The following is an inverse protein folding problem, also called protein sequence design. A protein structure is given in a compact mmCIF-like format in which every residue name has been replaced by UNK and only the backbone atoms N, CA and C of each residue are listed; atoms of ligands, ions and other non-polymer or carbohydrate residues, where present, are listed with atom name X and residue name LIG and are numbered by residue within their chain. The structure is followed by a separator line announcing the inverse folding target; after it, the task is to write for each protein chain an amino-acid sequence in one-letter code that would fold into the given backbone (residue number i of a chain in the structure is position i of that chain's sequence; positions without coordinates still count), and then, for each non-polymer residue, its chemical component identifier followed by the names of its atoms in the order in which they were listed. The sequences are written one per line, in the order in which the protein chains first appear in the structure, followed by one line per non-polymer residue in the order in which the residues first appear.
data_IF_984598965141
#
_entry.id   IF_984598965141
#
_cell.length_a   1.000
_cell.length_b   1.000
_cell.length_c   1.000
_cell.angle_alpha   90.00
_cell.angle_beta   90.00
_cell.angle_gamma   90.00
#
_symmetry.space_group_name_H-M   'P 1'
#
loop_
_entity.id
_entity.type
_entity.pdbx_description
1 polymer ?
#
# COMPACT_ATOMS: atom_id res chain seq x y z
N UNK A 1 20.42 -12.06 32.28
CA UNK A 1 21.39 -13.24 31.69
C UNK A 1 22.10 -12.52 30.43
N UNK A 2 23.17 -12.56 30.04
CA UNK A 2 23.86 -11.74 29.28
C UNK A 2 23.97 -12.66 27.73
N UNK A 3 23.76 -12.38 26.80
CA UNK A 3 23.75 -13.32 25.19
C UNK A 3 24.55 -12.53 24.41
N UNK A 4 25.75 -11.24 24.75
CA UNK A 4 26.83 -11.59 23.84
C UNK A 4 28.19 -12.00 24.60
N UNK A 5 28.38 -13.21 24.01
CA UNK A 5 29.59 -13.97 23.81
C UNK A 5 29.98 -14.44 22.96
N UNK A 6 29.78 -14.17 21.40
CA UNK A 6 30.65 -14.58 20.11
C UNK A 6 30.64 -13.56 19.72
N UNK A 7 31.83 -13.35 19.11
CA UNK A 7 32.76 -12.47 18.40
C UNK A 7 33.92 -12.55 18.99
N UNK A 8 34.47 -13.32 18.86
CA UNK A 8 36.42 -13.35 19.07
C UNK A 8 37.32 -13.66 17.97
N UNK A 9 37.96 -13.08 17.06
CA UNK A 9 38.63 -13.37 15.85
C UNK A 9 40.12 -14.06 16.43
N UNK A 10 39.87 -15.23 16.08
CA UNK A 10 41.62 -16.00 15.65
C UNK A 10 42.51 -15.10 15.36
N UNK A 11 43.88 -14.39 16.32
CA UNK A 11 44.60 -14.03 15.62
C UNK A 11 45.63 -15.43 15.28
N UNK A 12 46.04 -15.24 14.33
CA UNK A 12 47.63 -15.77 13.90
C UNK A 12 48.55 -14.87 14.01
N UNK A 13 49.99 -15.33 14.77
CA UNK A 13 51.13 -14.95 15.22
C UNK A 13 51.92 -14.55 13.87
N UNK A 14 52.78 -13.68 13.19
CA UNK A 14 53.75 -13.39 12.81
C UNK A 14 54.39 -12.41 13.40
N UNK A 15 55.38 -11.77 14.50
CA UNK A 15 56.81 -12.18 14.54
C UNK A 15 57.19 -10.62 13.78
N UNK A 16 57.53 -9.85 15.26
CA UNK A 16 58.22 -8.48 14.77
C UNK A 16 59.89 -8.81 14.22
N UNK A 17 60.10 -7.60 13.26
CA UNK A 17 61.80 -6.72 13.24
C UNK A 17 61.66 -5.88 13.52
N UNK A 18 62.19 -5.16 14.53
CA UNK A 18 62.47 -3.76 14.55
C UNK A 18 63.52 -2.72 13.01
N UNK A 19 63.33 -1.79 12.71
CA UNK A 19 63.91 -0.67 14.20
C UNK A 19 63.88 0.62 12.93
N UNK A 20 64.36 1.73 13.99
CA UNK A 20 64.65 3.26 13.94
C UNK A 20 64.05 4.07 12.95
N UNK A 21 64.19 5.10 12.63
CA UNK A 21 64.59 6.28 14.16
C UNK A 21 64.00 7.80 12.77
N UNK A 22 64.20 8.62 13.48
CA UNK A 22 64.56 9.90 13.78
C UNK A 22 64.62 11.06 12.35
N UNK A 23 63.57 12.25 12.25
CA UNK A 23 64.08 13.43 12.28
C UNK A 23 63.86 14.25 11.27
N UNK A 24 63.35 16.01 12.02
CA UNK A 24 63.45 17.53 10.91
C UNK A 24 62.49 17.40 10.05
N UNK A 25 62.07 19.12 9.97
CA UNK A 25 61.89 20.26 10.35
C UNK A 25 61.11 21.39 9.45
N UNK A 26 60.39 21.97 9.56
CA UNK A 26 59.70 23.45 9.06
C UNK A 26 59.42 23.27 7.46
N UNK A 27 59.32 24.61 7.15
CA UNK A 27 58.40 25.63 7.64
C UNK A 27 57.32 26.80 6.73
N UNK A 28 57.09 27.65 7.74
CA UNK A 28 56.59 28.56 6.74
C UNK A 28 55.01 28.21 5.98
N UNK A 29 54.29 28.78 6.63
CA UNK A 29 53.07 30.12 6.10
C UNK A 29 52.50 30.57 4.97
N UNK A 30 51.17 31.01 5.45
CA UNK A 30 50.48 32.52 4.30
C UNK A 30 48.80 31.93 4.73
N UNK A 31 48.68 32.36 5.85
CA UNK A 31 46.79 33.34 5.41
C UNK A 31 46.94 34.76 5.27
N UNK A 32 45.91 35.53 4.51
CA UNK A 32 45.54 35.97 5.11
C UNK A 32 43.83 35.30 4.87
N UNK A 33 42.58 35.92 5.23
CA UNK A 33 42.06 36.88 5.59
C UNK A 33 40.87 36.76 6.74
N UNK A 34 40.48 37.52 7.35
CA UNK A 34 38.94 38.00 8.08
C UNK A 34 38.18 38.73 7.03
N UNK A 35 36.93 37.96 7.39
CA UNK A 35 35.49 38.91 8.14
C UNK A 35 34.67 38.14 8.94
N UNK A 36 34.48 38.79 10.06
CA UNK A 36 33.66 38.56 11.10
C UNK A 36 32.23 39.06 11.23
N UNK A 37 30.60 38.87 11.41
CA UNK A 37 29.97 39.82 11.08
C UNK A 37 29.03 38.99 12.11
N UNK A 38 28.31 39.78 13.12
CA UNK A 38 27.83 38.81 14.22
C UNK A 38 25.90 39.72 14.50
N UNK A 39 25.18 39.38 13.97
CA UNK A 39 23.74 39.93 14.29
C UNK A 39 22.66 38.82 15.08
N UNK A 40 22.65 38.85 16.14
CA UNK A 40 21.46 39.02 17.70
C UNK A 40 20.22 38.42 17.06
N UNK A 41 19.78 36.80 17.60
CA UNK A 41 18.80 36.50 18.37
C UNK A 41 17.66 37.60 17.70
N UNK A 42 16.59 36.79 17.27
CA UNK A 42 15.06 36.85 17.32
C UNK A 42 14.59 35.33 17.41
N UNK A 43 13.80 35.01 18.77
CA UNK A 43 12.82 34.18 18.77
C UNK A 43 11.71 34.33 17.85
N UNK A 44 10.72 33.75 17.20
CA UNK A 44 9.64 33.22 16.57
C UNK A 44 9.24 32.17 17.39
N UNK A 45 7.98 32.03 17.98
CA UNK A 45 7.13 31.31 18.56
C UNK A 45 6.45 30.97 16.51
N UNK A 46 6.50 30.18 16.09
CA UNK A 46 6.06 29.57 15.19
C UNK A 46 4.47 28.90 15.61
N UNK A 47 3.48 29.85 16.45
CA UNK A 47 2.11 28.98 16.30
C UNK A 47 1.87 27.78 15.54
N UNK A 48 0.91 26.96 15.70
CA UNK A 48 0.78 25.76 15.45
C UNK A 48 -0.85 26.46 14.38
N UNK A 49 -0.34 26.64 14.04
CA UNK A 49 -1.89 27.42 12.59
C UNK A 49 -1.92 25.94 11.48
N UNK A 50 -3.23 25.66 11.78
CA UNK A 50 -3.05 23.86 11.05
C UNK A 50 -3.37 24.44 9.47
N UNK A 51 -2.46 24.28 8.80
CA UNK A 51 -2.61 24.14 7.43
C UNK A 51 -2.75 22.51 7.14
N UNK A 52 -4.29 22.73 6.90
CA UNK A 52 -5.43 21.58 6.20
C UNK A 52 -6.46 21.76 5.83
N UNK A 53 -5.98 22.42 4.68
CA UNK A 53 -7.18 22.62 3.38
C UNK A 53 -7.17 22.14 2.19
N UNK A 54 -6.68 21.10 1.90
CA UNK A 54 -6.63 20.12 1.02
C UNK A 54 -8.17 19.58 0.58
N UNK A 55 -8.77 19.40 0.96
CA UNK A 55 -10.06 18.99 0.43
C UNK A 55 -11.55 19.98 0.22
N UNK A 56 -11.89 20.02 -0.54
CA UNK A 56 -12.63 20.97 -0.79
C UNK A 56 -14.40 20.52 -0.36
N UNK A 57 -15.15 21.42 -0.19
CA UNK A 57 -16.48 21.57 0.64
C UNK A 57 -18.00 22.16 -0.42
N UNK A 58 -18.17 21.11 -1.09
CA UNK A 58 -19.53 21.87 -1.75
C UNK A 58 -20.74 21.88 -1.38
N UNK A 59 -21.10 23.05 -1.56
CA UNK A 59 -22.92 23.31 -1.10
C UNK A 59 -23.89 23.38 -1.83
N UNK A 60 -24.53 22.27 -2.43
CA UNK A 60 -25.95 22.57 -3.92
C UNK A 60 -26.85 22.41 -2.72
N UNK A 61 -27.65 23.59 -3.09
CA UNK A 61 -29.11 23.86 -2.63
C UNK A 61 -29.95 23.86 -3.80
N UNK A 62 -30.81 22.80 -3.81
CA UNK A 62 -31.92 22.71 -4.47
C UNK A 62 -32.95 23.97 -4.38
N UNK A 63 -32.78 25.10 -3.18
CA UNK A 63 -33.65 26.18 -2.79
C UNK A 63 -33.00 27.01 -2.45
N UNK A 64 -33.11 28.22 -1.88
CA UNK A 64 -32.55 29.27 -1.12
C UNK A 64 -31.64 28.86 -0.01
N UNK A 65 -30.52 29.03 -0.62
CA UNK A 65 -29.47 28.46 0.58
C UNK A 65 -29.10 28.93 2.09
N UNK A 66 -29.35 27.92 2.85
CA UNK A 66 -29.82 28.55 4.77
C UNK A 66 -28.58 29.10 4.91
N UNK A 67 -28.35 30.65 5.29
CA UNK A 67 -26.92 31.10 5.74
C UNK A 67 -26.22 30.53 7.18
N UNK A 68 -27.32 29.75 7.85
CA UNK A 68 -27.21 29.52 9.13
C UNK A 68 -26.09 28.30 8.76
N UNK A 69 -26.32 27.00 7.75
CA UNK A 69 -25.95 26.14 7.67
C UNK A 69 -24.39 26.29 6.71
N UNK A 70 -24.70 27.20 5.86
CA UNK A 70 -23.35 27.86 5.18
C UNK A 70 -22.16 28.29 6.83
N UNK A 71 -22.71 29.32 7.09
CA UNK A 71 -21.45 29.25 8.63
C UNK A 71 -20.82 27.59 9.13
N UNK A 72 -21.97 27.21 9.30
CA UNK A 72 -21.40 26.39 10.19
C UNK A 72 -20.91 25.53 9.31
N UNK A 73 -20.79 25.10 8.40
CA UNK A 73 -20.04 24.74 7.47
C UNK A 73 -18.65 25.39 6.90
N UNK A 74 -18.93 26.61 7.16
CA UNK A 74 -17.40 27.60 6.75
C UNK A 74 -16.63 27.13 9.02
N UNK A 75 -17.42 26.90 9.58
CA UNK A 75 -16.20 26.97 10.69
C UNK A 75 -15.68 25.37 10.43
N UNK A 76 -16.25 24.31 9.76
CA UNK A 76 -15.51 23.24 9.26
C UNK A 76 -14.31 23.68 8.49
N UNK A 77 -14.77 24.29 7.82
CA UNK A 77 -13.97 24.20 6.11
C UNK A 77 -13.88 25.86 5.39
N UNK A 78 -12.91 26.38 6.04
CA UNK A 78 -12.07 27.71 5.26
C UNK A 78 -12.75 27.66 3.91
N UNK A 79 -13.02 27.29 2.83
CA UNK A 79 -13.37 26.88 1.58
C UNK A 79 -14.44 26.52 0.99
N UNK A 80 -15.86 26.85 1.82
CA UNK A 80 -16.92 26.56 1.34
C UNK A 80 -17.14 27.28 0.37
N UNK A 81 -17.82 26.23 -1.02
CA UNK A 81 -18.15 26.80 -2.32
C UNK A 81 -19.94 26.46 -2.78
N UNK A 82 -20.41 27.64 -2.80
CA UNK A 82 -22.08 27.31 -3.03
C UNK A 82 -22.91 27.71 -4.20
N UNK A 83 -23.80 26.37 -4.44
CA UNK A 83 -24.52 26.38 -5.93
C UNK A 83 -25.57 26.28 -5.38
N UNK A 84 -26.24 27.49 -6.22
CA UNK A 84 -28.09 26.65 -6.74
C UNK A 84 -28.35 26.53 -8.05
N UNK A 85 -27.13 26.43 -9.19
CA UNK A 85 -27.25 25.49 -10.18
C UNK A 85 -27.25 24.33 -10.55
N UNK A 86 -27.72 23.06 -10.63
CA UNK A 86 -26.84 21.75 -11.31
C UNK A 86 -25.77 21.82 -11.60
N UNK A 87 -26.09 22.28 -13.17
CA UNK A 87 -24.82 21.73 -13.84
C UNK A 87 -23.91 23.19 -13.52
N UNK A 88 -23.95 24.45 -13.33
CA UNK A 88 -23.11 25.16 -12.48
C UNK A 88 -21.95 24.14 -11.22
N UNK A 89 -22.72 23.87 -10.65
CA UNK A 89 -21.80 22.72 -9.70
C UNK A 89 -21.26 21.60 -10.61
N UNK A 90 -21.86 20.86 -11.40
CA UNK A 90 -20.93 19.80 -12.27
C UNK A 90 -20.16 20.03 -12.95
N UNK A 91 -20.41 21.41 -13.60
CA UNK A 91 -19.00 21.99 -14.28
C UNK A 91 -18.15 22.55 -13.19
N UNK A 92 -17.77 23.12 -12.01
CA UNK A 92 -17.42 23.81 -11.56
C UNK A 92 -16.51 22.20 -10.76
N UNK A 93 -17.42 21.18 -9.92
CA UNK A 93 -16.70 19.73 -9.68
C UNK A 93 -16.58 19.04 -10.66
N UNK A 94 -16.21 18.90 -12.50
CA UNK A 94 -15.69 18.33 -13.05
C UNK A 94 -13.90 18.58 -13.03
N UNK A 95 -13.71 19.49 -13.06
CA UNK A 95 -12.12 19.72 -13.51
C UNK A 95 -11.61 19.75 -11.97
N UNK A 96 -11.85 19.24 -10.70
CA UNK A 96 -11.30 19.63 -9.57
C UNK A 96 -10.97 18.07 -9.36
N UNK A 97 -9.08 17.93 -9.20
CA UNK A 97 -8.30 16.95 -9.23
C UNK A 97 -8.09 16.56 -7.51
N UNK A 98 -8.43 17.16 -6.79
CA UNK A 98 -8.02 17.35 -4.89
C UNK A 98 -10.01 16.78 -4.76
N UNK A 99 -9.81 16.22 -3.74
CA UNK A 99 -11.39 15.03 -2.85
C UNK A 99 -12.04 16.56 -2.50
N UNK A 100 -13.32 15.73 -2.92
CA UNK A 100 -14.60 16.91 -2.86
C UNK A 100 -15.63 15.88 -1.87
N UNK A 101 -15.70 16.98 -0.83
CA UNK A 101 -17.27 16.42 -0.05
C UNK A 101 -18.63 17.45 -0.35
N UNK A 102 -19.24 16.60 -0.88
CA UNK A 102 -20.83 17.24 -1.57
C UNK A 102 -21.87 16.89 -0.41
N UNK A 103 -22.68 18.36 -0.13
CA UNK A 103 -23.57 18.75 0.74
C UNK A 103 -24.90 19.28 -0.02
N UNK A 104 -25.78 18.06 -0.49
CA UNK A 104 -26.94 18.44 -1.08
C UNK A 104 -27.76 18.95 -0.15
N UNK A 105 -28.47 20.07 -0.08
CA UNK A 105 -29.83 20.57 0.57
C UNK A 105 -30.69 20.01 -0.05
N UNK A 106 -31.65 19.55 -0.02
CA UNK A 106 -33.32 19.34 -0.63
C UNK A 106 -33.33 18.11 -1.79
N UNK A 107 -33.66 18.11 -2.28
CA UNK A 107 -33.96 17.11 -3.54
C UNK A 107 -33.12 16.88 -5.02
N UNK A 108 -32.10 16.86 -5.72
CA UNK A 108 -31.87 16.79 -6.60
C UNK A 108 -32.66 16.15 -7.64
N UNK A 109 -32.15 16.86 -8.89
CA UNK A 109 -32.89 15.96 -10.03
C UNK A 109 -32.39 14.43 -10.21
N UNK A 110 -33.09 13.77 -11.11
CA UNK A 110 -32.38 12.49 -11.19
C UNK A 110 -30.97 12.50 -12.20
N UNK A 111 -31.16 13.50 -13.18
CA UNK A 111 -30.26 14.07 -14.09
C UNK A 111 -28.79 14.43 -13.88
N UNK A 112 -28.64 14.88 -12.28
CA UNK A 112 -27.89 15.21 -11.24
C UNK A 112 -26.93 14.10 -10.75
N UNK A 113 -27.73 13.76 -10.21
CA UNK A 113 -27.30 12.07 -9.54
C UNK A 113 -26.54 11.60 -10.83
N UNK A 114 -27.20 11.23 -11.91
CA UNK A 114 -26.42 10.64 -12.80
C UNK A 114 -25.14 10.97 -13.62
N UNK A 115 -25.14 12.33 -13.37
CA UNK A 115 -23.94 13.04 -13.49
C UNK A 115 -22.56 12.98 -12.78
N UNK A 116 -23.19 13.30 -11.65
CA UNK A 116 -21.81 13.18 -10.38
C UNK A 116 -21.66 11.59 -10.34
N UNK A 117 -22.45 10.05 -10.36
CA UNK A 117 -21.80 9.26 -10.61
C UNK A 117 -20.94 8.65 -10.66
N UNK A 118 -20.12 9.47 -12.03
CA UNK A 118 -18.85 9.24 -12.87
C UNK A 118 -17.75 10.01 -12.17
N UNK A 119 -18.29 11.01 -11.14
CA UNK A 119 -16.79 11.95 -10.72
C UNK A 119 -16.43 11.15 -9.62
N UNK A 120 -14.75 10.53 -9.82
CA UNK A 120 -14.37 9.92 -8.43
C UNK A 120 -13.65 10.70 -7.74
N UNK A 121 -13.77 12.10 -8.10
CA UNK A 121 -13.49 13.65 -6.87
C UNK A 121 -14.03 13.30 -6.05
N UNK A 122 -15.36 12.98 -5.95
CA UNK A 122 -16.15 12.92 -4.84
C UNK A 122 -16.11 11.70 -3.58
N UNK A 123 -15.55 11.59 -2.77
CA UNK A 123 -15.73 11.09 -2.15
C UNK A 123 -17.09 10.40 -1.30
N UNK A 124 -17.61 12.00 -0.34
CA UNK A 124 -18.49 11.55 0.42
C UNK A 124 -19.76 12.62 -0.39
N UNK A 125 -21.14 12.10 -0.45
CA UNK A 125 -22.18 13.20 -0.63
C UNK A 125 -23.00 12.70 0.78
N UNK A 126 -23.91 14.11 1.31
CA UNK A 126 -24.65 14.43 2.41
C UNK A 126 -25.60 14.96 1.87
N UNK A 127 -26.84 14.03 2.12
CA UNK A 127 -28.12 14.98 1.65
C UNK A 127 -28.59 15.35 3.43
N UNK A 128 -28.73 16.25 3.41
CA UNK A 128 -29.06 17.51 4.59
C UNK A 128 -31.07 17.75 4.12
N UNK A 129 -31.02 17.51 5.45
CA UNK A 129 -33.26 17.38 5.21
C UNK A 129 -33.54 16.96 4.02
N UNK A 130 -33.23 14.96 3.82
CA UNK A 130 -33.79 14.43 2.43
C UNK A 130 -35.26 14.44 2.90
N UNK A 131 -36.18 13.78 2.24
CA UNK A 131 -37.72 13.51 2.41
C UNK A 131 -37.26 12.25 2.31
N UNK A 132 -38.10 11.53 3.18
CA UNK A 132 -38.38 9.85 3.53
C UNK A 132 -38.79 9.34 2.38
N UNK A 133 -37.58 8.47 1.93
CA UNK A 133 -37.73 7.48 0.96
C UNK A 133 -36.60 7.49 -0.29
N UNK A 134 -36.55 9.23 -0.61
CA UNK A 134 -35.53 9.31 -1.62
C UNK A 134 -34.17 9.12 -1.51
N UNK A 135 -33.73 8.53 -0.53
CA UNK A 135 -32.10 8.63 -0.46
C UNK A 135 -31.98 6.50 -1.06
N UNK A 136 -33.05 5.92 -0.43
CA UNK A 136 -33.35 4.09 -1.01
C UNK A 136 -32.87 4.09 -2.29
N UNK A 137 -33.38 5.18 -3.38
CA UNK A 137 -33.09 4.85 -4.83
C UNK A 137 -32.09 5.55 -5.25
N UNK A 138 -31.25 6.02 -4.70
CA UNK A 138 -30.10 6.34 -5.12
C UNK A 138 -28.62 5.64 -4.76
N UNK A 139 -28.93 4.77 -3.18
CA UNK A 139 -27.90 4.30 -2.78
C UNK A 139 -28.22 2.25 -3.51
N UNK A 140 -29.28 2.22 -4.15
CA UNK A 140 -29.60 1.22 -5.21
C UNK A 140 -28.18 1.18 -6.44
N UNK A 141 -27.83 2.20 -6.58
CA UNK A 141 -27.16 2.67 -8.14
C UNK A 141 -25.78 2.09 -7.94
N UNK A 142 -24.96 1.66 -8.31
CA UNK A 142 -23.52 1.98 -8.63
C UNK A 142 -22.65 3.27 -8.52
N UNK A 143 -22.43 3.38 -7.29
CA UNK A 143 -21.66 4.61 -7.31
C UNK A 143 -20.21 4.63 -6.35
N UNK A 144 -19.26 5.31 -6.50
CA UNK A 144 -17.99 5.49 -6.26
C UNK A 144 -17.23 6.25 -4.86
N UNK A 145 -18.66 7.08 -4.41
CA UNK A 145 -18.85 7.69 -2.94
C UNK A 145 -19.31 7.05 -2.02
N UNK A 146 -19.46 7.37 -0.92
CA UNK A 146 -20.71 7.62 -0.18
C UNK A 146 -21.37 8.33 -0.25
N UNK A 147 -23.03 7.58 0.34
CA UNK A 147 -23.81 8.17 0.78
C UNK A 147 -24.17 8.35 2.73
N UNK A 148 -24.61 9.69 2.65
CA UNK A 148 -25.14 10.28 4.33
C UNK A 148 -26.26 10.88 4.36
N UNK A 149 -26.98 10.39 5.31
CA UNK A 149 -28.32 11.08 5.85
C UNK A 149 -27.92 12.06 6.84
N UNK A 150 -28.45 13.33 7.01
CA UNK A 150 -28.25 13.89 7.82
C UNK A 150 -29.65 15.01 7.95
N UNK A 151 -30.15 14.52 9.08
CA UNK A 151 -32.01 15.17 9.53
C UNK A 151 -31.75 16.48 10.02
N UNK A 152 -30.54 17.00 10.26
CA UNK A 152 -30.09 18.14 11.03
C UNK A 152 -29.17 18.83 11.16
N UNK A 153 -28.41 19.79 11.20
CA UNK A 153 -27.48 20.92 11.82
C UNK A 153 -26.03 20.08 12.18
N UNK A 154 -26.32 19.43 13.06
CA UNK A 154 -25.66 19.04 14.39
C UNK A 154 -25.28 17.55 13.66
N UNK A 155 -25.97 16.59 12.94
CA UNK A 155 -25.61 15.30 12.21
C UNK A 155 -25.40 15.65 10.84
N UNK A 156 -25.27 16.83 10.18
CA UNK A 156 -24.34 17.24 9.13
C UNK A 156 -22.78 17.68 9.81
N UNK A 157 -22.40 18.55 10.36
CA UNK A 157 -21.46 19.04 11.22
C UNK A 157 -20.39 17.63 11.65
N UNK A 158 -20.89 16.64 12.18
CA UNK A 158 -20.58 15.97 12.74
C UNK A 158 -20.08 14.47 11.74
N UNK A 159 -20.80 14.14 10.81
CA UNK A 159 -21.00 14.02 9.80
C UNK A 159 -19.74 14.25 8.73
N UNK A 160 -19.79 15.12 8.35
CA UNK A 160 -18.52 15.94 7.97
C UNK A 160 -17.39 15.55 8.18
N UNK A 161 -16.98 15.60 9.75
CA UNK A 161 -16.34 15.96 10.71
C UNK A 161 -15.41 14.67 10.22
N UNK A 162 -16.32 13.46 10.59
CA UNK A 162 -16.40 12.14 11.21
C UNK A 162 -15.35 11.57 9.38
N UNK A 163 -16.30 12.24 8.34
CA UNK A 163 -15.60 11.92 6.71
C UNK A 163 -14.30 12.35 6.52
N UNK A 164 -13.88 13.51 6.86
CA UNK A 164 -12.51 14.11 7.00
C UNK A 164 -11.54 13.28 8.01
N UNK A 165 -11.90 12.61 9.13
CA UNK A 165 -11.04 12.09 9.51
C UNK A 165 -11.33 10.67 9.70
N UNK A 166 -11.61 10.19 8.93
CA UNK A 166 -11.39 9.00 8.05
C UNK A 166 -10.81 8.91 7.09
N UNK A 167 -10.60 9.99 5.93
CA UNK A 167 -10.05 10.00 4.69
C UNK A 167 -8.62 11.11 4.80
N UNK A 168 -8.34 11.57 5.98
CA UNK A 168 -7.14 11.45 6.45
C UNK A 168 -6.67 9.80 7.54
N UNK A 169 -7.59 9.67 8.15
CA UNK A 169 -6.99 8.19 8.48
C UNK A 169 -6.43 6.86 6.91
N UNK A 170 -7.41 7.55 5.86
CA UNK A 170 -7.04 6.86 4.52
C UNK A 170 -5.39 7.43 4.09
N UNK A 171 -5.59 8.55 3.75
CA UNK A 171 -4.39 9.31 3.44
C UNK A 171 -3.09 8.86 4.20
N UNK A 172 -2.88 8.94 5.26
CA UNK A 172 -2.48 8.80 6.58
C UNK A 172 -1.58 6.98 6.11
N UNK A 173 -2.49 6.40 6.06
CA UNK A 173 -2.30 5.32 6.08
C UNK A 173 -1.47 4.46 4.79
N UNK A 174 -2.27 5.35 3.92
CA UNK A 174 -1.99 5.13 2.26
C UNK A 174 -0.82 6.01 1.54
N UNK A 175 -0.01 6.81 2.07
CA UNK A 175 0.85 7.25 1.82
C UNK A 175 2.16 5.70 0.89
N UNK A 176 1.53 4.96 0.83
CA UNK A 176 2.43 3.60 0.42
C UNK A 176 1.89 3.94 -1.19
N UNK A 177 0.79 4.46 -1.43
CA UNK A 177 0.40 4.77 -2.78
C UNK A 177 1.26 5.71 -3.97
N UNK A 178 1.99 6.38 -3.17
CA UNK A 178 3.16 7.27 -3.58
C UNK A 178 4.68 6.88 -3.67
N UNK A 179 4.77 6.00 -2.76
CA UNK A 179 5.94 5.44 -2.91
C UNK A 179 5.86 4.04 -4.26
N UNK A 180 7.46 4.90 -4.54
CA UNK A 180 8.04 3.85 -5.98
C UNK A 180 7.92 2.22 -5.33
N UNK A 181 7.09 1.45 -6.05
CA UNK A 181 7.31 0.43 -6.09
C UNK A 181 8.15 -0.65 -6.75
N UNK A 182 9.30 -1.53 -5.96
CA UNK A 182 10.44 -2.42 -6.09
C UNK A 182 9.70 -3.85 -6.42
N UNK A 183 9.82 -4.69 -7.84
CA UNK A 183 9.42 -5.78 -7.39
C UNK A 183 10.60 -6.46 -7.16
N UNK A 184 11.92 -5.94 -6.70
CA UNK A 184 13.23 -6.93 -6.36
C UNK A 184 14.47 -5.99 -6.18
N UNK A 185 15.01 -6.61 -4.93
CA UNK A 185 16.21 -5.67 -4.54
C UNK A 185 17.34 -6.33 -5.23
N UNK A 186 18.51 -5.31 -5.61
CA UNK A 186 20.02 -6.06 -5.45
C UNK A 186 20.34 -6.66 -4.29
N UNK A 187 20.87 -7.42 -3.63
CA UNK A 187 21.24 -8.04 -1.83
C UNK A 187 23.24 -7.10 -2.47
N UNK A 188 23.67 -6.81 -3.20
CA UNK A 188 24.81 -6.05 -3.63
C UNK A 188 24.68 -4.96 -2.49
N UNK A 189 23.46 -3.90 -2.95
CA UNK A 189 23.23 -2.88 -2.83
C UNK A 189 22.50 -2.49 -1.32
N UNK A 190 21.13 -3.34 -1.18
CA UNK A 190 20.23 -3.71 -0.35
C UNK A 190 20.13 -4.68 0.20
N UNK A 191 21.47 -5.12 1.10
CA UNK A 191 21.40 -5.91 1.56
C UNK A 191 20.99 -6.01 3.18
N UNK A 192 21.21 -5.04 3.53
CA UNK A 192 20.80 -4.43 4.83
C UNK A 192 18.91 -3.94 5.55
N UNK A 193 18.65 -3.72 4.51
CA UNK A 193 16.74 -3.74 4.20
C UNK A 193 16.41 -5.12 3.99
N UNK A 194 16.92 -6.06 3.09
CA UNK A 194 16.46 -7.55 3.11
C UNK A 194 16.44 -8.14 4.44
N UNK A 195 17.39 -7.95 5.24
CA UNK A 195 17.72 -8.47 6.97
C UNK A 195 17.21 -8.02 7.82
N UNK A 196 16.96 -6.79 7.53
CA UNK A 196 15.61 -6.30 8.67
C UNK A 196 14.37 -6.53 8.27
N UNK A 197 13.87 -6.98 6.78
CA UNK A 197 13.10 -7.49 6.54
C UNK A 197 12.64 -8.89 7.00
N UNK A 198 13.40 -9.85 6.96
CA UNK A 198 13.82 -11.25 7.21
C UNK A 198 14.10 -11.08 8.48
N UNK A 199 14.10 -10.66 9.55
CA UNK A 199 13.98 -10.21 10.83
C UNK A 199 12.52 -9.78 10.99
N UNK A 200 11.81 -9.00 10.53
CA UNK A 200 10.42 -8.20 10.76
C UNK A 200 10.00 -9.15 10.10
N UNK A 201 10.25 -10.37 9.09
CA UNK A 201 8.35 -11.49 8.98
C UNK A 201 8.81 -12.79 10.44
N UNK A 202 10.08 -12.89 10.69
CA UNK A 202 10.50 -13.80 11.74
C UNK A 202 9.59 -13.05 13.35
N UNK A 203 9.55 -12.01 13.34
CA UNK A 203 9.21 -11.49 14.64
C UNK A 203 7.47 -11.15 14.61
N UNK A 204 6.71 -11.14 13.29
CA UNK A 204 5.32 -11.55 12.84
C UNK A 204 5.41 -12.84 13.01
N UNK A 205 6.27 -13.65 12.76
CA UNK A 205 5.84 -15.32 12.72
C UNK A 205 5.41 -15.39 14.58
N UNK A 206 6.35 -14.77 15.25
CA UNK A 206 6.35 -15.08 16.30
C UNK A 206 5.25 -14.28 18.04
N UNK A 207 4.05 -13.22 16.92
CA UNK A 207 3.06 -12.73 17.71
C UNK A 207 1.77 -13.48 17.68
N UNK A 208 1.14 -13.16 18.66
CA UNK A 208 0.01 -14.02 19.11
C UNK A 208 -1.01 -13.34 17.88
N UNK A 209 -1.98 -14.81 17.79
CA UNK A 209 -2.79 -14.23 16.29
C UNK A 209 -3.84 -13.92 17.41
N UNK A 210 -4.22 -13.39 16.70
CA UNK A 210 -5.31 -12.70 18.03
C UNK A 210 -6.81 -12.23 17.52
N UNK A 211 -8.09 -12.12 17.24
CA UNK A 211 -9.50 -11.12 16.67
C UNK A 211 -9.19 -9.79 16.45
N UNK A 212 -8.57 -9.29 17.67
CA UNK A 212 -7.58 -7.89 17.42
C UNK A 212 -7.34 -7.74 16.05
N UNK A 213 -6.54 -8.48 15.64
CA UNK A 213 -5.63 -8.35 14.97
C UNK A 213 -6.09 -8.46 13.40
N UNK A 214 -7.26 -9.35 13.45
CA UNK A 214 -8.23 -9.61 12.21
C UNK A 214 -8.96 -8.15 12.45
N UNK A 215 -9.69 -7.82 12.96
CA UNK A 215 -10.13 -6.43 13.50
C UNK A 215 -9.78 -5.20 12.80
N UNK A 216 -8.32 -4.95 12.95
CA UNK A 216 -7.65 -4.08 12.40
C UNK A 216 -7.57 -4.37 11.32
N UNK A 217 -6.87 -5.36 10.73
CA UNK A 217 -6.88 -5.66 9.41
C UNK A 217 -7.99 -5.56 8.30
N UNK A 218 -9.28 -5.70 8.82
CA UNK A 218 -10.56 -5.20 8.45
C UNK A 218 -10.67 -4.27 8.41
N UNK A 219 -10.74 -3.61 9.00
CA UNK A 219 -10.93 -1.51 9.47
C UNK A 219 -10.28 -0.89 8.59
N UNK A 220 -9.12 -1.59 8.55
CA UNK A 220 -8.07 -0.65 7.54
C UNK A 220 -8.52 -1.16 6.38
N UNK A 221 -8.78 -2.38 5.69
CA UNK A 221 -8.95 -2.60 4.76
C UNK A 221 -10.86 -2.15 3.84
N UNK A 222 -11.50 -1.64 5.02
CA UNK A 222 -12.94 -1.05 5.12
C UNK A 222 -12.57 0.51 4.69
N UNK A 223 -11.62 1.34 5.55
CA UNK A 223 -11.02 2.35 5.40
C UNK A 223 -10.20 2.57 4.14
N UNK A 224 -9.33 1.91 3.61
CA UNK A 224 -8.88 1.92 2.11
C UNK A 224 -10.00 2.21 1.16
N UNK A 225 -11.14 0.81 1.12
CA UNK A 225 -11.71 0.66 -0.44
C UNK A 225 -13.07 1.40 0.24
N UNK A 226 -13.25 2.40 0.67
CA UNK A 226 -14.35 3.47 0.81
C UNK A 226 -14.68 3.75 -0.53
N UNK A 227 -16.47 3.74 -0.11
CA UNK A 227 -16.60 4.05 -1.93
C UNK A 227 -16.51 3.23 -2.94
N UNK A 228 -15.62 1.96 -2.55
CA UNK A 228 -15.51 0.71 -3.53
C UNK A 228 -16.48 -0.43 -3.21
N UNK A 229 -17.47 -0.65 -3.22
CA UNK A 229 -18.89 -1.22 -3.13
C UNK A 229 -18.24 -2.34 -3.45
N UNK A 230 -17.36 -2.98 -4.82
CA UNK A 230 -16.89 -4.21 -4.98
C UNK A 230 -16.20 -4.86 -3.65
N UNK A 231 -15.37 -4.32 -3.78
CA UNK A 231 -14.59 -4.41 -2.78
C UNK A 231 -14.76 -4.67 -1.38
N UNK A 232 -15.68 -3.49 -0.78
CA UNK A 232 -16.42 -3.50 0.88
C UNK A 232 -17.03 -4.80 0.41
N UNK A 233 -17.97 -5.59 -0.53
CA UNK A 233 -18.59 -6.87 -0.56
C UNK A 233 -17.55 -7.91 0.10
N UNK A 234 -16.60 -8.04 -1.01
CA UNK A 234 -15.41 -9.04 -0.91
C UNK A 234 -14.80 -8.39 0.63
N UNK A 235 -14.72 -7.59 1.36
CA UNK A 235 -13.83 -7.59 2.88
C UNK A 235 -14.92 -7.84 3.86
N UNK A 236 -16.57 -7.65 3.43
CA UNK A 236 -17.25 -8.21 4.54
C UNK A 236 -17.19 -9.82 4.18
N UNK A 237 -17.57 -10.48 2.90
CA UNK A 237 -17.24 -12.09 2.77
C UNK A 237 -16.42 -12.70 3.07
N UNK A 238 -14.96 -11.30 3.75
CA UNK A 238 -13.68 -11.96 4.12
C UNK A 238 -14.00 -11.92 5.63
N UNK A 239 -14.62 -11.22 6.12
CA UNK A 239 -14.88 -10.60 7.61
C UNK A 239 -15.16 -12.12 8.07
N UNK A 240 -16.52 -12.59 7.40
CA UNK A 240 -18.08 -13.15 7.72
C UNK A 240 -17.25 -14.80 7.63
N UNK A 241 -16.35 -15.17 6.64
CA UNK A 241 -16.41 -16.05 6.17
C UNK A 241 -14.69 -16.95 6.63
N UNK A 242 -13.94 -16.44 6.66
CA UNK A 242 -12.30 -16.67 6.69
C UNK A 242 -11.92 -17.60 7.97
N UNK A 243 -11.92 -18.57 7.35
CA UNK A 243 -10.71 -19.17 8.32
C UNK A 243 -8.74 -19.53 7.86
N UNK A 244 -8.34 -19.83 8.75
CA UNK A 244 -6.89 -19.32 8.71
C UNK A 244 -6.62 -21.00 7.24
N UNK A 245 -7.47 -21.89 7.27
CA UNK A 245 -7.13 -22.99 6.05
C UNK A 245 -7.67 -22.04 4.67
N UNK A 246 -8.05 -21.08 4.83
CA UNK A 246 -8.79 -20.37 3.55
C UNK A 246 -8.04 -19.82 3.00
N UNK A 247 -6.48 -19.30 3.35
CA UNK A 247 -5.53 -18.56 3.19
C UNK A 247 -4.89 -18.14 1.97
N UNK A 248 -4.80 -19.65 1.26
CA UNK A 248 -4.42 -19.55 -0.14
C UNK A 248 -5.04 -19.08 -1.43
N UNK A 249 -6.99 -19.72 -1.08
CA UNK A 249 -7.93 -19.47 -2.29
C UNK A 249 -8.19 -18.01 -1.80
N UNK A 250 -8.23 -17.32 -0.50
CA UNK A 250 -8.31 -15.92 -0.61
C UNK A 250 -6.93 -14.71 -1.21
N UNK A 251 -6.06 -15.75 -0.95
CA UNK A 251 -4.28 -14.99 -1.83
C UNK A 251 -4.66 -14.65 -3.29
N UNK A 252 -5.07 -16.26 -3.93
CA UNK A 252 -5.20 -16.29 -5.34
C UNK A 252 -6.46 -15.64 -6.07
N UNK A 253 -7.85 -15.12 -4.81
CA UNK A 253 -8.52 -13.96 -5.87
C UNK A 253 -8.28 -12.94 -6.28
N UNK A 254 -8.33 -12.11 -7.38
CA UNK A 254 -7.98 -11.14 -7.57
C UNK A 254 -9.24 -9.85 -6.75
N UNK A 255 -8.66 -10.29 -5.47
CA UNK A 255 -9.49 -9.40 -4.57
C UNK A 255 -8.99 -7.82 -3.80
N UNK A 256 -9.15 -7.70 -2.62
CA UNK A 256 -8.48 -6.77 -2.06
C UNK A 256 -7.30 -7.41 -0.91
N UNK A 257 -7.44 -8.53 -0.10
CA UNK A 257 -6.24 -9.12 -0.07
C UNK A 257 -4.67 -9.68 -0.89
N UNK A 258 -4.71 -9.92 -2.07
CA UNK A 258 -3.66 -10.15 -2.99
C UNK A 258 -3.21 -8.55 -3.08
N UNK A 259 -3.95 -7.53 -3.56
CA UNK A 259 -3.80 -6.60 -3.77
C UNK A 259 -3.20 -5.59 -2.63
N UNK A 260 -3.60 -5.43 -1.81
CA UNK A 260 -2.75 -5.32 -0.52
C UNK A 260 -1.38 -5.25 -0.13
N UNK A 261 -1.37 -7.04 0.22
CA UNK A 261 0.10 -7.09 0.60
C UNK A 261 0.94 -6.98 -0.04
N UNK A 262 0.75 -7.66 -1.47
CA UNK A 262 1.99 -7.29 -2.53
C UNK A 262 1.94 -5.71 -2.90
N UNK A 263 1.32 -5.25 -3.39
CA UNK A 263 1.35 -3.39 -2.43
C UNK A 263 2.14 -3.00 -1.63
N UNK A 264 1.97 -3.71 -0.04
CA UNK A 264 2.97 -2.97 0.94
C UNK A 264 4.30 -4.07 1.15
N UNK A 265 4.29 -5.07 0.45
CA UNK A 265 5.12 -5.66 0.19
C UNK A 265 6.57 -4.86 -0.53
N UNK A 266 6.02 -4.57 -1.75
CA UNK A 266 6.83 -3.75 -2.81
C UNK A 266 7.43 -2.33 -2.34
N UNK A 267 6.80 -1.86 -1.89
CA UNK A 267 6.35 -0.37 -1.08
C UNK A 267 7.33 -0.65 0.27
N UNK A 268 7.63 -1.49 0.80
CA UNK A 268 8.64 -1.95 2.64
C UNK A 268 7.79 -1.63 3.59
N UNK A 269 6.02 -1.21 3.34
CA UNK A 269 5.21 -0.54 4.52
C UNK A 269 5.45 -1.86 5.94
N UNK A 270 6.06 -1.32 6.46
CA UNK A 270 6.08 -2.23 7.94
C UNK A 270 4.78 -1.87 8.55
N UNK A 271 3.96 -0.87 8.83
CA UNK A 271 3.13 -0.52 9.46
C UNK A 271 1.67 -1.27 8.81
N UNK A 272 1.98 -0.99 7.38
CA UNK A 272 0.68 -1.77 6.73
C UNK A 272 0.76 -3.81 7.00
N UNK A 273 1.90 -3.94 6.49
CA UNK A 273 2.45 -5.24 6.60
C UNK A 273 1.99 -5.69 8.24
N UNK A 274 2.20 -5.07 9.30
CA UNK A 274 2.28 -5.32 10.83
C UNK A 274 0.44 -5.49 11.02
N UNK A 275 -0.03 -4.50 10.33
CA UNK A 275 -1.86 -4.69 10.14
C UNK A 275 -2.07 -6.19 9.26
N UNK A 276 -1.41 -6.38 8.70
CA UNK A 276 -2.02 -7.56 8.23
C UNK A 276 -1.41 -9.03 8.16
N UNK A 277 -0.56 -9.10 9.36
CA UNK A 277 -0.06 -9.91 9.74
C UNK A 277 -0.99 -10.94 10.54
N UNK A 278 -2.00 -10.98 10.64
CA UNK A 278 -3.09 -12.27 11.08
C UNK A 278 -3.44 -12.94 9.58
N UNK A 279 -3.16 -12.50 8.63
CA UNK A 279 -3.29 -12.99 7.28
C UNK A 279 -1.95 -13.84 6.79
N UNK A 280 -1.32 -12.77 6.31
CA UNK A 280 0.12 -13.49 6.10
C UNK A 280 0.77 -14.18 7.25
N UNK A 281 0.68 -14.11 8.58
CA UNK A 281 1.08 -15.46 8.77
C UNK A 281 -0.16 -16.95 8.75
N UNK A 282 -0.90 -17.05 8.70
CA UNK A 282 -2.06 -17.34 8.20
C UNK A 282 -1.57 -18.24 6.74
N UNK A 283 -1.01 -17.32 5.77
CA UNK A 283 -0.39 -17.82 4.50
C UNK A 283 0.69 -18.51 4.61
N UNK A 284 1.67 -17.83 5.36
CA UNK A 284 2.68 -18.57 5.12
C UNK A 284 2.90 -19.78 6.05
N UNK A 285 2.12 -20.29 6.67
CA UNK A 285 1.59 -21.60 7.39
C UNK A 285 1.23 -22.64 6.84
N UNK A 286 0.52 -22.02 5.97
CA UNK A 286 -0.05 -22.86 4.50
C UNK A 286 1.16 -23.47 3.46
N UNK A 287 1.79 -22.25 3.20
CA UNK A 287 2.80 -22.60 2.02
C UNK A 287 3.95 -23.49 2.68
N UNK A 288 4.19 -23.53 4.09
CA UNK A 288 4.91 -24.29 4.72
C UNK A 288 4.69 -25.75 4.89
N UNK A 289 2.96 -26.21 4.95
CA UNK A 289 2.61 -26.71 5.43
C UNK A 289 2.68 -27.71 3.34
N UNK A 290 2.62 -26.74 2.70
CA UNK A 290 2.12 -27.58 1.06
C UNK A 290 3.79 -27.40 0.66
N UNK A 291 4.75 -27.37 1.37
CA UNK A 291 6.45 -27.08 1.16
C UNK A 291 6.81 -28.99 1.07
N UNK A 292 6.57 -29.02 2.19
CA UNK A 292 6.72 -30.43 2.84
C UNK A 292 5.65 -31.23 2.23
N UNK A 293 5.17 -31.54 1.63
CA UNK A 293 4.31 -32.23 0.95
C UNK A 293 5.11 -32.27 -0.92
N UNK A 294 5.44 -31.02 -1.12
CA UNK A 294 5.97 -31.01 -2.68
C UNK A 294 7.72 -31.68 -2.43
N UNK A 295 8.36 -31.83 -1.08
CA UNK A 295 9.47 -32.21 -0.81
C UNK A 295 9.49 -33.52 -1.15
N UNK A 296 8.05 -34.16 -0.31
CA UNK A 296 7.96 -35.51 -0.46
C UNK A 296 8.08 -36.68 -1.66
N UNK A 297 7.40 -35.47 -2.73
CA UNK A 297 6.91 -35.77 -4.03
C UNK A 297 8.19 -35.46 -4.98
N UNK A 298 8.53 -34.42 -5.20
CA UNK A 298 10.34 -33.76 -5.87
C UNK A 298 11.45 -33.96 -5.01
N UNK A 299 12.13 -34.58 -5.52
CA UNK A 299 13.53 -35.05 -4.85
C UNK A 299 14.92 -33.84 -5.73
N UNK A 300 14.81 -33.15 -7.00
CA UNK A 300 15.83 -32.58 -7.37
C UNK A 300 15.50 -30.98 -7.80
N UNK A 301 15.50 -30.80 -9.39
CA UNK A 301 15.52 -29.37 -9.41
C UNK A 301 14.13 -29.86 -10.28
N UNK A 302 13.58 -28.22 -9.67
CA UNK A 302 12.50 -27.87 -9.44
C UNK A 302 12.56 -26.69 -10.68
N UNK A 303 11.60 -26.74 -11.46
CA UNK A 303 11.67 -25.21 -13.12
C UNK A 303 10.17 -24.56 -12.56
N UNK A 304 10.29 -23.85 -12.77
CA UNK A 304 9.43 -22.33 -12.59
C UNK A 304 9.26 -20.91 -13.53
N UNK A 305 8.48 -20.96 -13.76
CA UNK A 305 8.07 -19.72 -15.24
C UNK A 305 7.14 -18.61 -14.07
N UNK A 306 8.02 -17.48 -15.03
CA UNK A 306 7.00 -16.24 -14.87
C UNK A 306 6.99 -15.41 -16.06
N UNK A 307 5.63 -14.84 -16.64
CA UNK A 307 5.36 -13.78 -17.19
C UNK A 307 5.36 -12.47 -16.40
N UNK A 308 5.68 -11.70 -17.24
CA UNK A 308 5.80 -10.07 -16.83
C UNK A 308 6.42 -8.81 -18.00
N UNK A 309 5.78 -7.56 -17.78
CA UNK A 309 6.16 -6.64 -18.36
C UNK A 309 7.12 -5.87 -17.45
N UNK A 310 8.04 -5.48 -17.85
CA UNK A 310 9.30 -4.65 -17.15
C UNK A 310 9.41 -3.24 -18.12
N UNK A 311 9.63 -2.06 -17.43
CA UNK A 311 9.92 -0.93 -17.88
C UNK A 311 11.45 -1.04 -18.27
N UNK A 312 11.97 0.03 -18.82
CA UNK A 312 13.40 0.48 -19.46
C UNK A 312 14.24 0.05 -17.89
N UNK A 313 13.80 1.34 -17.11
CA UNK A 313 14.45 0.83 -15.80
C UNK A 313 14.66 -0.63 -14.71
N UNK A 314 13.92 -1.38 -15.69
CA UNK A 314 13.54 -2.70 -14.52
C UNK A 314 14.63 -3.68 -15.81
N UNK A 315 14.53 -3.19 -16.55
CA UNK A 315 15.45 -4.49 -17.59
C UNK A 315 17.09 -4.00 -17.53
N UNK A 316 17.20 -2.30 -17.41
CA UNK A 316 18.57 -1.61 -17.10
C UNK A 316 19.04 -2.51 -15.98
N UNK A 317 18.49 -2.21 -14.86
CA UNK A 317 18.40 -3.03 -13.48
C UNK A 317 18.86 -4.43 -13.54
N UNK A 318 18.01 -5.15 -14.22
CA UNK A 318 18.82 -6.52 -14.11
C UNK A 318 19.99 -6.94 -14.95
N UNK A 319 20.00 -5.89 -15.98
CA UNK A 319 21.09 -5.93 -16.70
C UNK A 319 22.27 -6.35 -15.93
N UNK A 320 22.16 -4.37 -15.06
CA UNK A 320 23.55 -4.26 -13.87
C UNK A 320 23.87 -5.10 -12.74
N UNK A 321 22.68 -6.25 -12.52
CA UNK A 321 22.63 -7.30 -11.69
C UNK A 321 22.96 -8.44 -12.04
N UNK A 322 23.58 -8.54 -13.38
CA UNK A 322 24.30 -10.03 -14.16
C UNK A 322 25.49 -10.20 -13.01
N UNK A 323 25.12 -11.59 -12.32
CA UNK A 323 26.18 -11.81 -11.45
C UNK A 323 26.12 -11.55 -9.74
N UNK A 324 25.37 -10.84 -9.52
CA UNK A 324 24.56 -10.66 -8.31
C UNK A 324 23.64 -11.21 -7.56
N UNK A 325 23.18 -11.19 -6.71
CA UNK A 325 22.16 -12.10 -5.78
C UNK A 325 21.04 -11.25 -5.63
N UNK A 326 20.10 -11.39 -6.67
CA UNK A 326 18.86 -10.57 -6.27
C UNK A 326 17.67 -11.25 -6.00
N UNK A 327 17.05 -10.22 -4.98
CA UNK A 327 15.84 -11.01 -4.03
C UNK A 327 14.63 -10.22 -4.19
N UNK A 328 13.12 -10.82 -4.47
CA UNK A 328 12.08 -10.55 -4.76
C UNK A 328 11.19 -9.90 -3.23
N UNK A 329 10.61 -8.61 -3.96
CA UNK A 329 9.59 -7.93 -2.56
C UNK A 329 8.52 -8.82 -2.53
N UNK A 330 8.33 -9.71 -2.15
CA UNK A 330 7.15 -10.32 -2.05
C UNK A 330 6.80 -11.71 -2.62
N UNK A 331 5.72 -12.24 -1.95
CA UNK A 331 5.60 -13.30 -2.56
C UNK A 331 5.99 -13.79 -4.26
N UNK A 332 6.75 -14.83 -4.73
CA UNK A 332 6.93 -14.85 -5.78
C UNK A 332 6.13 -15.84 -6.52
N UNK A 333 4.49 -15.16 -6.89
CA UNK A 333 4.08 -16.42 -8.12
C UNK A 333 4.46 -16.50 -9.29
N UNK A 334 4.61 -17.68 -9.58
CA UNK A 334 5.16 -18.73 -10.46
C UNK A 334 3.93 -19.52 -11.04
N UNK A 335 4.19 -20.44 -12.70
CA UNK A 335 3.61 -21.30 -13.38
C UNK A 335 4.79 -22.54 -13.33
N UNK A 336 4.26 -23.86 -13.05
CA UNK A 336 5.00 -24.73 -13.61
C UNK A 336 5.32 -24.91 -14.64
N UNK A 337 3.86 -24.19 -15.48
CA UNK A 337 3.81 -23.95 -17.07
C UNK A 337 4.25 -23.39 -17.96
N UNK A 338 4.98 -23.45 -18.79
CA UNK A 338 6.02 -22.19 -19.14
C UNK A 338 5.37 -21.46 -20.63
N UNK A 339 3.85 -22.25 -20.89
CA UNK A 339 2.97 -22.08 -22.07
C UNK A 339 1.74 -21.10 -20.98
N UNK A 340 1.44 -21.34 -20.06
CA UNK A 340 0.92 -20.34 -18.95
C UNK A 340 1.87 -19.37 -19.00
N UNK A 341 3.25 -19.43 -18.14
CA UNK A 341 3.78 -18.35 -17.95
C UNK A 341 3.68 -17.07 -19.29
N UNK A 342 4.42 -18.05 -20.38
CA UNK A 342 4.32 -17.37 -21.48
C UNK A 342 2.95 -16.67 -22.50
N UNK A 343 2.04 -17.45 -21.97
CA UNK A 343 0.31 -16.60 -22.04
C UNK A 343 0.23 -15.28 -21.20
N UNK A 344 0.72 -14.76 -19.99
CA UNK A 344 0.80 -13.53 -19.00
C UNK A 344 2.02 -13.05 -19.54
N UNK A 345 3.03 -13.39 -20.20
CA UNK A 345 3.80 -11.91 -20.74
C UNK A 345 3.39 -11.66 -22.08
N UNK A 346 2.59 -12.14 -22.80
CA UNK A 346 1.80 -11.73 -23.97
C UNK A 346 0.48 -11.31 -23.94
N UNK A 347 -0.36 -11.46 -22.95
CA UNK A 347 -2.21 -11.58 -22.90
C UNK A 347 -2.44 -9.99 -23.13
N UNK A 348 -1.83 -8.89 -22.85
CA UNK A 348 -1.73 -7.50 -22.98
C UNK A 348 -1.42 -6.92 -23.81
N UNK A 349 -1.73 -6.15 -24.69
CA UNK A 349 -1.19 -5.09 -25.78
C UNK A 349 -0.37 -4.33 -25.47
N UNK A 350 1.12 -4.39 -26.45
CA UNK A 350 2.39 -3.70 -26.56
C UNK A 350 1.62 -2.11 -26.24
N UNK A 351 2.54 -2.34 -24.44
CA UNK A 351 2.69 -0.94 -24.33
C UNK A 351 3.85 0.03 -24.48
N UNK A 352 4.45 1.34 -24.98
CA UNK A 352 5.46 2.23 -24.85
C UNK A 352 5.99 1.85 -23.80
N UNK A 353 7.82 1.75 -24.03
CA UNK A 353 8.44 1.92 -23.07
C UNK A 353 8.17 0.61 -22.19
N UNK A 354 7.41 -0.44 -22.27
CA UNK A 354 7.88 -1.62 -21.66
C UNK A 354 7.75 -2.99 -22.26
N UNK A 355 8.96 -3.27 -22.28
CA UNK A 355 9.23 -4.61 -22.48
C UNK A 355 8.66 -6.16 -21.79
N UNK A 356 8.69 -7.27 -22.78
CA UNK A 356 7.79 -8.40 -22.59
C UNK A 356 9.04 -9.13 -22.31
N UNK A 357 9.29 -9.65 -20.70
CA UNK A 357 9.77 -10.96 -20.07
C UNK A 357 9.16 -12.17 -20.00
N UNK A 358 9.64 -13.29 -19.90
CA UNK A 358 10.12 -14.73 -19.48
C UNK A 358 11.01 -14.59 -18.70
N UNK A 359 10.67 -15.13 -17.23
CA UNK A 359 11.78 -15.54 -16.40
C UNK A 359 11.68 -16.72 -16.32
N UNK A 360 13.20 -17.51 -16.22
CA UNK A 360 12.89 -19.02 -15.68
C UNK A 360 13.47 -19.20 -14.71
N UNK A 361 13.17 -20.01 -13.75
CA UNK A 361 13.82 -20.37 -12.30
C UNK A 361 14.19 -21.39 -12.26
N UNK A 362 15.46 -22.03 -11.86
CA UNK A 362 15.78 -23.46 -11.82
C UNK A 362 16.16 -23.31 -10.32
N UNK A 363 15.38 -24.06 -9.53
CA UNK A 363 15.97 -24.52 -8.02
C UNK A 363 15.71 -25.66 -7.35
N UNK A 364 17.41 -26.12 -7.01
CA UNK A 364 17.42 -27.47 -6.36
C UNK A 364 17.19 -27.30 -4.82
N UNK A 365 16.29 -28.22 -5.07
CA UNK A 365 15.61 -28.44 -3.89
C UNK A 365 16.66 -28.83 -2.36
N UNK A 366 17.29 -29.57 -2.63
CA UNK A 366 18.56 -30.30 -1.79
C UNK A 366 19.27 -28.55 -1.17
N UNK A 367 19.86 -27.73 -2.06
CA UNK A 367 20.20 -26.60 -1.35
C UNK A 367 18.74 -25.60 -1.06
N UNK A 368 17.78 -25.69 -1.29
CA UNK A 368 17.03 -24.94 -0.30
C UNK A 368 16.50 -25.33 1.04
N UNK A 369 17.67 -25.32 2.13
CA UNK A 369 16.65 -24.98 3.22
C UNK A 369 15.81 -24.20 3.70
N UNK A 370 15.87 -22.93 3.24
CA UNK A 370 15.03 -21.83 3.99
C UNK A 370 14.05 -21.16 3.24
N UNK A 371 14.21 -21.12 2.01
CA UNK A 371 12.81 -20.87 0.92
C UNK A 371 11.83 -21.19 1.01
N UNK A 372 10.37 -21.38 1.00
CA UNK A 372 9.53 -22.29 1.52
C UNK A 372 8.54 -22.31 0.04
N UNK A 373 8.21 -22.93 -1.11
CA UNK A 373 7.93 -23.75 -2.19
C UNK A 373 6.42 -24.41 -2.64
N UNK A 374 5.90 -23.68 -2.44
CA UNK A 374 4.40 -24.47 -2.17
C UNK A 374 3.91 -24.36 -4.09
N UNK A 375 3.15 -25.90 -4.50
CA UNK A 375 2.47 -26.30 -5.29
C UNK A 375 1.37 -25.35 -4.97
N UNK A 376 0.41 -24.64 -5.70
CA UNK A 376 -1.01 -24.24 -4.77
C UNK A 376 -2.16 -24.34 -5.98
N UNK A 377 -1.52 -25.03 -6.93
CA UNK A 377 -2.92 -25.06 -7.24
C UNK A 377 -4.06 -25.93 -7.48
N UNK A 378 -4.00 -26.99 -6.48
CA UNK A 378 -5.12 -27.12 -6.05
C UNK A 378 -6.24 -26.53 -4.76
N UNK A 379 -5.66 -25.55 -4.75
CA UNK A 379 -5.93 -24.46 -3.66
C UNK A 379 -6.51 -23.07 -4.12
N UNK A 380 -5.39 -22.70 -5.66
CA UNK A 380 -5.68 -21.43 -6.09
C UNK A 380 -7.25 -21.11 -6.71
N UNK A 381 -7.55 -20.34 -6.48
CA UNK A 381 -8.90 -19.48 -7.63
C UNK A 381 -8.72 -20.47 -8.74
N UNK A 382 -8.04 -20.09 -9.29
CA UNK A 382 -7.43 -20.37 -10.72
C UNK A 382 -6.50 -21.73 -11.13
N UNK A 383 -6.60 -22.90 -10.90
CA UNK A 383 -6.03 -24.36 -10.92
C UNK A 383 -5.40 -24.49 -12.30
N UNK A 384 -5.82 -23.81 -13.24
CA UNK A 384 -5.46 -24.03 -14.49
C UNK A 384 -3.89 -22.91 -14.89
N UNK A 385 -3.69 -22.38 -13.93
CA UNK A 385 -2.52 -21.82 -14.07
C UNK A 385 -1.57 -22.58 -13.55
N UNK A 386 -1.76 -23.31 -13.04
CA UNK A 386 -0.50 -24.28 -12.14
C UNK A 386 0.49 -23.59 -11.49
N UNK A 387 -0.51 -22.67 -10.61
CA UNK A 387 0.62 -21.67 -9.79
C UNK A 387 1.65 -22.90 -8.75
N UNK A 388 2.48 -21.92 -8.83
CA UNK A 388 3.53 -22.55 -7.57
C UNK A 388 4.22 -21.37 -6.93
N UNK A 389 3.91 -21.03 -5.62
CA UNK A 389 3.67 -19.99 -4.67
C UNK A 389 5.31 -19.96 -3.95
N UNK A 390 5.98 -19.37 -3.99
CA UNK A 390 7.15 -18.93 -3.33
C UNK A 390 7.35 -18.02 -2.40
N UNK A 391 7.42 -17.99 -1.10
CA UNK A 391 7.36 -17.50 0.23
C UNK A 391 8.07 -15.94 0.63
N UNK A 392 7.75 -14.95 1.36
CA UNK A 392 7.94 -13.73 1.70
C UNK A 392 9.75 -14.30 2.55
#
# INVERSE_FOLDING_TARGET
MSFFKWLKPRRKKLVDSTNNRDNIAGDDDVRPDEVEETAKSRGREAGNESQNDGNKLIYFACQAPKQSVIDKLRSINSSVETFTVEQECIDHMTPITRTVFLVIDGLPSTSFIEAIKPLKQIDSVFFYAPSPGSIDDIDKKEHSYIIISCENEETLEASITKSREELDKQTTAFSIYNKKEKATRDLSKEAGSFLFFQIFKIVLQNMPKSDGAKKTMVSTCRNYYRGNLTELKNIDDFDRTYKSDDAIPWYTKETFVYKFINKALRTEDIDVLYQFRFYIMDLSEQLEKKFDELRKKQKDILRLYRGSKLSADEVENFQQSIGNLISTNGYLSTSSERSVAYGFATKSPRREGFVRALFEYQIDLNDVKKIVIADIREFSAFPEEAEVLVDI
#
